data_IF_906925120583
#
_entry.id   IF_906925120583
#
_cell.length_a   1.000
_cell.length_b   1.000
_cell.length_c   1.000
_cell.angle_alpha   90.00
_cell.angle_beta   90.00
_cell.angle_gamma   90.00
#
_symmetry.space_group_name_H-M   'P 1'
#
loop_
_entity.id
_entity.type
_entity.pdbx_description
1 polymer ?
#
# COMPACT_ATOMS: atom_id res chain seq x y z
N UNK A 1 -25.29 -3.08 -0.91
CA UNK A 1 -24.04 -2.67 0.64
C UNK A 1 -23.10 -2.79 -0.28
N UNK A 2 -22.15 -1.94 -0.46
CA UNK A 2 -20.73 -1.46 -1.28
C UNK A 2 -20.15 -2.39 -0.39
N UNK A 3 -19.58 -3.47 -0.71
CA UNK A 3 -18.28 -3.96 -0.18
C UNK A 3 -17.19 -3.13 -0.61
N UNK A 4 -17.26 -3.10 -2.23
CA UNK A 4 -16.34 -2.59 -2.90
C UNK A 4 -15.56 -1.15 -1.89
N UNK A 5 -16.90 0.12 -1.71
CA UNK A 5 -16.30 0.56 -0.80
C UNK A 5 -15.44 0.44 0.20
N UNK A 6 -16.01 -0.64 1.13
CA UNK A 6 -15.26 -0.89 2.26
C UNK A 6 -14.35 -1.30 1.83
N UNK A 7 -13.58 -1.98 0.98
CA UNK A 7 -12.72 -2.83 0.42
C UNK A 7 -11.69 -1.21 0.19
N UNK A 8 -11.84 -0.59 -1.12
CA UNK A 8 -11.25 0.43 -1.40
C UNK A 8 -10.86 1.07 -0.19
N UNK A 9 -11.94 1.61 0.75
CA UNK A 9 -11.43 2.41 2.06
C UNK A 9 -10.12 1.66 2.68
N UNK A 10 -10.29 0.44 3.27
CA UNK A 10 -9.67 -0.33 4.11
C UNK A 10 -8.14 -0.64 2.94
N UNK A 11 -7.80 -0.30 1.72
CA UNK A 11 -6.87 -0.23 0.52
C UNK A 11 -6.24 1.19 1.11
N UNK A 12 -7.03 2.05 0.86
CA UNK A 12 -6.50 3.32 1.56
C UNK A 12 -5.59 3.97 2.55
N UNK A 13 -6.53 3.36 3.74
CA UNK A 13 -5.86 3.09 5.29
C UNK A 13 -4.51 2.74 4.83
N UNK A 14 -4.77 1.31 4.38
CA UNK A 14 -3.16 0.65 4.62
C UNK A 14 -2.10 1.28 3.48
N UNK A 15 -2.31 1.79 2.36
CA UNK A 15 -1.48 3.20 1.68
C UNK A 15 -1.11 3.91 3.15
N UNK A 16 -2.26 4.96 3.66
CA UNK A 16 -1.71 6.13 4.34
C UNK A 16 -0.40 5.10 5.76
N UNK A 17 -0.82 3.81 6.32
CA UNK A 17 -0.21 3.21 6.87
C UNK A 17 1.34 2.77 5.94
N UNK A 18 1.55 2.89 5.33
CA UNK A 18 2.73 2.84 3.99
C UNK A 18 3.39 3.67 4.17
N UNK A 19 2.79 5.13 3.95
CA UNK A 19 3.13 6.23 4.06
C UNK A 19 4.34 6.60 4.85
N UNK A 20 2.98 6.19 6.50
CA UNK A 20 3.56 6.51 7.26
C UNK A 20 4.73 6.05 8.06
N UNK A 21 4.97 4.90 7.52
CA UNK A 21 6.30 3.91 7.94
C UNK A 21 7.32 4.26 7.04
N UNK A 22 7.24 4.53 5.86
CA UNK A 22 7.88 5.05 5.15
C UNK A 22 8.64 7.22 5.57
N UNK A 23 8.11 7.07 6.21
CA UNK A 23 8.31 8.66 6.88
C UNK A 23 9.30 8.26 8.01
N UNK A 24 8.68 7.03 9.03
CA UNK A 24 9.35 7.17 10.09
C UNK A 24 11.08 6.33 9.96
N UNK A 25 11.00 5.65 8.57
CA UNK A 25 12.31 5.04 8.52
C UNK A 25 13.56 5.50 7.81
N UNK A 26 14.13 6.42 8.72
CA UNK A 26 15.52 7.09 8.79
C UNK A 26 16.01 7.11 7.36
N UNK A 27 16.09 8.03 7.04
CA UNK A 27 17.57 8.10 5.91
C UNK A 27 18.37 8.30 6.17
N UNK A 28 19.18 6.53 6.34
CA UNK A 28 20.38 6.38 6.76
C UNK A 28 21.24 5.34 5.74
N UNK A 29 22.32 5.83 5.35
CA UNK A 29 23.50 4.82 4.96
C UNK A 29 22.91 3.20 5.44
N UNK A 30 22.31 2.62 6.17
CA UNK A 30 22.09 1.20 6.57
C UNK A 30 21.55 1.16 5.33
N UNK A 31 22.15 -0.57 5.05
CA UNK A 31 22.05 -1.39 3.72
C UNK A 31 20.56 -1.55 4.05
N UNK A 32 19.63 -1.69 4.81
CA UNK A 32 18.74 -2.51 4.99
C UNK A 32 17.27 -1.68 4.58
N UNK A 33 18.08 0.20 4.67
CA UNK A 33 17.25 1.24 4.04
C UNK A 33 16.41 0.89 3.04
N UNK A 34 17.55 0.17 1.82
CA UNK A 34 16.76 0.04 0.86
C UNK A 34 16.29 -1.19 0.49
N UNK A 35 16.39 -2.06 0.64
CA UNK A 35 15.65 -3.49 1.13
C UNK A 35 14.04 -2.71 1.62
N UNK A 36 14.16 -2.24 2.79
CA UNK A 36 12.64 -1.76 3.57
C UNK A 36 11.96 -0.97 2.45
N UNK A 37 12.72 -0.08 1.62
CA UNK A 37 11.90 0.64 0.97
C UNK A 37 11.61 0.05 -0.46
N UNK A 38 12.41 -1.09 -0.84
CA UNK A 38 11.88 -2.05 -2.20
C UNK A 38 10.36 -2.79 -1.47
N UNK A 39 10.65 -3.05 -0.58
CA UNK A 39 9.39 -3.84 0.20
C UNK A 39 8.26 -3.26 0.65
N UNK A 40 8.13 -2.06 0.33
CA UNK A 40 7.11 -0.90 0.46
C UNK A 40 6.80 -0.82 -0.69
N UNK A 41 7.43 -0.37 -1.68
CA UNK A 41 7.60 -0.13 -2.93
C UNK A 41 6.12 -1.72 -3.25
N UNK A 42 6.60 -2.78 -2.68
CA UNK A 42 6.15 -4.02 -3.84
C UNK A 42 4.58 -4.45 -3.27
N UNK A 43 4.53 -3.60 -1.67
CA UNK A 43 3.51 -4.16 -1.01
C UNK A 43 2.50 -3.11 -1.89
N UNK A 44 2.75 -1.76 -1.87
CA UNK A 44 2.31 -1.05 -2.76
C UNK A 44 1.46 -0.99 -4.02
N UNK A 45 2.51 -1.98 -4.78
CA UNK A 45 1.99 -2.47 -6.58
C UNK A 45 1.23 -3.46 -6.46
N UNK A 46 0.85 -4.33 -5.33
CA UNK A 46 -0.11 -5.44 -5.04
C UNK A 46 -1.48 -4.67 -4.75
N UNK A 47 -1.37 -3.63 -3.66
CA UNK A 47 -2.25 -2.51 -3.23
C UNK A 47 -2.64 -2.44 -4.28
N UNK A 48 -1.96 -1.60 -5.60
CA UNK A 48 -2.83 -1.16 -6.99
C UNK A 48 -3.27 -2.37 -7.27
N UNK A 49 -2.96 -3.23 -7.59
CA UNK A 49 -3.44 -4.42 -8.67
C UNK A 49 -4.76 -5.00 -7.80
N UNK A 50 -4.79 -5.33 -6.50
CA UNK A 50 -6.09 -5.10 -5.95
C UNK A 50 -7.01 -4.01 -6.08
N UNK A 51 -6.56 -3.07 -5.70
CA UNK A 51 -7.58 -1.97 -6.06
C UNK A 51 -8.29 -2.02 -7.77
N UNK A 52 -7.47 -1.97 -8.69
CA UNK A 52 -7.76 -2.58 -9.57
C UNK A 52 -8.62 -3.88 -10.04
N UNK A 53 -8.26 -4.50 -9.54
CA UNK A 53 -9.13 -5.88 -9.73
C UNK A 53 -11.01 -4.88 -8.88
N UNK A 54 -10.62 -5.01 -7.60
CA UNK A 54 -12.07 -4.32 -7.32
C UNK A 54 -12.76 -3.39 -8.00
N UNK A 55 -11.91 -2.02 -8.44
CA UNK A 55 -12.44 -1.65 -9.41
C UNK A 55 -13.51 -1.93 -10.80
N UNK A 56 -13.03 -3.24 -11.27
CA UNK A 56 -13.05 -3.83 -12.10
C UNK A 56 -14.62 -4.55 -11.90
N UNK A 57 -15.01 -5.49 -10.91
CA UNK A 57 -16.05 -5.87 -10.06
C UNK A 57 -17.17 -4.87 -10.40
N UNK A 58 -18.43 -5.55 -10.82
CA UNK A 58 -19.52 -5.08 -11.03
C UNK A 58 -19.98 -5.21 -9.75
N UNK A 59 -20.69 -4.44 -9.37
CA UNK A 59 -21.41 -4.51 -7.78
C UNK A 59 -22.86 -4.95 -8.20
#
# INVERSE_FOLDING_TARGET
MNRKNQVLDALSDTYEELDRLYRIIPEDTNPQYNVWLAIIQKIKGRLDNISNLVELEDD
#
